data_IF_366803770303
#
_entry.id   IF_366803770303
#
_cell.length_a   1.000
_cell.length_b   1.000
_cell.length_c   1.000
_cell.angle_alpha   90.00
_cell.angle_beta   90.00
_cell.angle_gamma   90.00
#
_symmetry.space_group_name_H-M   'P 1'
#
loop_
_entity.id
_entity.type
_entity.pdbx_description
1 polymer ?
#
# COMPACT_ATOMS: atom_id res chain seq x y z
N UNK A 1 -14.11 12.04 12.63
CA UNK A 1 -14.11 12.24 11.43
C UNK A 1 -13.46 10.95 10.48
N UNK A 2 -14.30 10.99 9.01
CA UNK A 2 -13.96 9.38 8.56
C UNK A 2 -13.71 10.26 6.87
N UNK A 3 -12.21 9.83 6.49
CA UNK A 3 -12.00 10.18 5.48
C UNK A 3 -11.10 9.07 4.42
N UNK A 4 -10.94 8.91 3.41
CA UNK A 4 -9.84 8.07 2.68
C UNK A 4 -9.09 8.37 1.75
N UNK A 5 -7.94 8.78 1.59
CA UNK A 5 -6.82 9.03 1.22
C UNK A 5 -5.95 7.96 0.47
N UNK A 6 -6.45 7.91 -1.48
CA UNK A 6 -5.65 7.00 -2.25
C UNK A 6 -4.62 7.30 -2.29
N UNK A 7 -3.74 6.18 -2.92
CA UNK A 7 -2.28 6.62 -3.34
C UNK A 7 -1.11 7.63 -2.48
N UNK A 8 -1.71 7.85 -1.16
CA UNK A 8 -1.09 8.03 0.19
C UNK A 8 -0.47 7.59 1.10
N UNK A 9 0.54 7.18 1.69
CA UNK A 9 0.69 6.26 3.01
C UNK A 9 1.17 7.22 4.17
N UNK A 10 0.11 7.43 5.54
CA UNK A 10 0.59 8.13 6.12
C UNK A 10 1.81 7.49 7.10
N UNK A 11 2.28 6.16 6.97
CA UNK A 11 3.12 5.73 7.54
C UNK A 11 4.60 5.87 7.14
N UNK A 12 4.56 6.31 6.05
CA UNK A 12 5.39 6.55 4.86
C UNK A 12 6.58 5.19 4.61
N UNK A 13 6.23 3.86 4.79
CA UNK A 13 6.16 2.48 4.54
C UNK A 13 6.27 2.46 2.78
N UNK A 14 7.04 2.09 2.60
CA UNK A 14 7.45 1.64 1.26
C UNK A 14 7.83 0.01 0.90
N UNK A 15 6.68 -0.68 -0.24
CA UNK A 15 7.55 -1.57 -0.49
C UNK A 15 8.60 -1.59 -0.94
N UNK A 16 9.76 -2.24 -0.96
CA UNK A 16 10.78 -2.05 -1.93
C UNK A 16 11.29 -3.46 -2.75
N UNK A 17 10.80 -4.10 -2.73
CA UNK A 17 10.72 -5.68 -3.25
C UNK A 17 9.51 -6.51 -3.52
N UNK A 18 9.33 -7.38 -4.50
CA UNK A 18 8.19 -7.75 -4.56
C UNK A 18 8.66 -9.17 -5.03
N UNK A 19 9.70 -9.76 -4.14
CA UNK A 19 10.15 -11.36 -4.76
C UNK A 19 9.55 -12.47 -5.02
N UNK A 20 9.66 -13.05 -6.30
CA UNK A 20 8.92 -14.33 -6.22
C UNK A 20 9.68 -15.50 -6.67
N UNK A 21 9.76 -16.47 -5.59
CA UNK A 21 10.46 -17.51 -5.85
C UNK A 21 10.69 -18.35 -6.88
N UNK A 22 8.97 -18.39 -7.72
CA UNK A 22 8.97 -19.59 -8.49
C UNK A 22 9.72 -18.77 -9.90
N UNK A 23 10.58 -19.32 -10.41
CA UNK A 23 11.11 -19.46 -11.89
C UNK A 23 11.15 -20.31 -12.71
N UNK A 24 10.20 -19.95 -13.77
CA UNK A 24 9.96 -20.44 -14.92
C UNK A 24 10.20 -19.90 -15.55
N UNK A 25 11.03 -20.44 -16.76
CA UNK A 25 11.54 -19.90 -18.03
C UNK A 25 10.28 -19.05 -18.78
N UNK A 26 9.45 -18.89 -18.72
CA UNK A 26 7.78 -18.94 -19.64
C UNK A 26 7.14 -17.33 -18.46
N UNK A 27 7.70 -17.62 -17.36
CA UNK A 27 6.64 -16.78 -16.18
C UNK A 27 7.15 -15.47 -15.90
N UNK A 28 6.73 -14.45 -16.61
CA UNK A 28 7.22 -13.12 -15.78
C UNK A 28 5.84 -12.70 -15.35
N UNK A 29 5.71 -12.21 -14.24
CA UNK A 29 4.23 -12.26 -13.26
C UNK A 29 4.19 -10.62 -13.00
N UNK A 30 3.05 -9.95 -13.77
CA UNK A 30 3.00 -8.56 -13.12
C UNK A 30 2.74 -8.30 -11.49
N UNK A 31 3.43 -6.86 -11.21
CA UNK A 31 3.37 -6.68 -10.06
C UNK A 31 2.64 -5.15 -9.62
N UNK A 32 1.74 -5.53 -8.67
CA UNK A 32 0.57 -3.61 -8.92
C UNK A 32 0.91 -3.39 -6.98
N UNK A 33 1.33 -2.09 -7.06
CA UNK A 33 0.97 -2.05 -5.09
C UNK A 33 0.31 -0.64 -5.41
N UNK A 34 -1.06 -0.29 -4.28
CA UNK A 34 -1.53 0.66 -4.40
C UNK A 34 -1.70 0.71 -2.33
N UNK A 35 -1.33 2.06 -2.22
CA UNK A 35 -1.50 2.56 -0.47
C UNK A 35 -2.92 3.55 -0.91
N UNK A 36 -3.72 2.98 0.43
CA UNK A 36 -4.62 4.05 1.08
C UNK A 36 -4.57 4.18 1.97
N UNK A 37 -4.74 5.47 2.99
CA UNK A 37 -4.98 5.42 4.33
C UNK A 37 -6.16 6.07 4.62
N UNK A 38 -6.73 5.44 5.66
CA UNK A 38 -8.18 5.18 6.06
C UNK A 38 -8.08 5.91 7.29
N UNK A 39 -8.79 6.74 7.66
CA UNK A 39 -9.67 7.21 8.83
C UNK A 39 -9.93 6.57 9.69
N UNK A 40 -9.21 5.87 11.24
CA UNK A 40 -10.22 4.92 12.24
C UNK A 40 -10.79 6.04 13.11
N UNK A 41 -10.23 6.21 14.18
CA UNK A 41 -10.43 7.00 15.30
C UNK A 41 -10.00 8.72 15.30
N UNK A 42 -9.77 9.51 14.23
CA UNK A 42 -9.66 10.47 14.19
C UNK A 42 -10.71 11.62 14.94
N UNK A 43 -10.50 12.03 16.04
CA UNK A 43 -10.75 12.81 17.02
C UNK A 43 -9.82 14.43 16.81
N UNK A 44 -10.34 15.37 17.22
CA UNK A 44 -9.68 16.99 17.34
C UNK A 44 -10.18 17.09 18.60
N UNK A 45 -9.50 17.38 19.38
CA UNK A 45 -9.91 18.58 20.88
C UNK A 45 -9.93 19.66 20.41
N UNK A 46 -11.23 20.41 20.25
CA UNK A 46 -11.45 21.92 20.49
C UNK A 46 -11.13 22.80 21.76
#
# INVERSE_FOLDING_TARGET
MNFTIPMYNASKLQVRYLQIAKKSKTYNPYRWVRYVTQANSYVARL
#
